data_IF_135515597240
#
_entry.id   IF_135515597240
#
_cell.length_a   1.000
_cell.length_b   1.000
_cell.length_c   1.000
_cell.angle_alpha   90.00
_cell.angle_beta   90.00
_cell.angle_gamma   90.00
#
_symmetry.space_group_name_H-M   'P 1'
#
loop_
_entity.id
_entity.type
_entity.pdbx_description
1 polymer ?
#
# COMPACT_ATOMS: atom_id res chain seq x y z
N UNK A 1 -18.53 8.15 -14.08
CA UNK A 1 -17.74 8.15 -12.70
C UNK A 1 -17.40 6.97 -12.32
N UNK A 2 -16.28 6.02 -12.87
CA UNK A 2 -16.03 4.55 -12.23
C UNK A 2 -15.40 4.77 -10.70
N UNK A 3 -15.81 3.56 -9.83
CA UNK A 3 -15.67 3.56 -8.44
C UNK A 3 -14.47 3.02 -8.25
N UNK A 4 -13.37 3.12 -7.75
CA UNK A 4 -12.22 2.36 -7.08
C UNK A 4 -12.30 2.53 -5.46
N UNK A 5 -12.22 1.11 -5.04
CA UNK A 5 -12.41 0.47 -3.80
C UNK A 5 -10.63 0.43 -3.11
N UNK A 6 -10.14 0.97 -2.74
CA UNK A 6 -8.99 1.48 -2.09
C UNK A 6 -8.90 0.75 -0.83
N UNK A 7 -8.24 -0.43 -0.35
CA UNK A 7 -7.87 -1.13 0.77
C UNK A 7 -6.25 -1.43 1.08
N UNK A 8 -5.74 -0.80 2.26
CA UNK A 8 -3.98 -0.91 3.14
C UNK A 8 -4.01 -2.46 3.25
N UNK A 9 -3.34 -2.76 2.90
CA UNK A 9 -2.74 -3.91 3.78
C UNK A 9 -0.92 -3.89 4.28
N UNK A 10 -1.00 -4.42 5.36
CA UNK A 10 0.59 -4.33 6.51
C UNK A 10 1.45 -5.25 6.46
N UNK A 11 1.19 -6.17 5.32
CA UNK A 11 1.99 -7.00 4.91
C UNK A 11 3.18 -7.83 5.90
N UNK A 12 4.10 -6.67 5.72
CA UNK A 12 5.59 -6.62 6.23
C UNK A 12 5.46 -6.01 8.41
N UNK A 13 4.34 -5.27 7.80
CA UNK A 13 4.70 -4.48 9.59
C UNK A 13 3.35 -5.34 10.33
N UNK A 14 2.90 -6.49 10.16
CA UNK A 14 2.04 -7.32 10.42
C UNK A 14 2.16 -8.51 11.79
N UNK A 15 3.51 -8.14 11.85
CA UNK A 15 3.86 -8.91 13.03
C UNK A 15 4.23 -8.48 14.21
N UNK A 16 3.99 -6.56 13.89
CA UNK A 16 3.94 -6.20 14.93
C UNK A 16 2.78 -4.82 15.49
N UNK A 17 2.25 -5.36 14.17
CA UNK A 17 0.73 -4.37 14.17
C UNK A 17 -0.75 -5.05 13.82
N UNK A 18 -2.05 -4.37 14.51
CA UNK A 18 -3.02 -5.28 14.34
C UNK A 18 -3.21 -5.08 12.29
N UNK A 19 -3.90 -6.13 11.86
CA UNK A 19 -4.30 -6.17 10.54
C UNK A 19 -5.36 -6.75 10.60
N UNK A 20 -6.52 -6.02 9.58
CA UNK A 20 -7.60 -6.80 9.10
C UNK A 20 -7.75 -8.14 9.22
N UNK A 21 -8.30 -8.64 9.85
CA UNK A 21 -8.79 -10.08 10.02
C UNK A 21 -9.58 -10.36 8.18
N UNK A 22 -9.33 -11.44 7.32
CA UNK A 22 -9.73 -11.81 6.36
C UNK A 22 -11.29 -11.51 6.11
N UNK A 23 -11.72 -12.17 7.42
CA UNK A 23 -13.34 -12.25 7.65
C UNK A 23 -13.88 -10.74 7.37
N UNK A 24 -13.45 -9.31 7.59
CA UNK A 24 -13.63 -8.06 7.89
C UNK A 24 -13.69 -7.90 6.21
N UNK A 25 -12.66 -8.26 5.23
CA UNK A 25 -12.69 -7.91 4.22
C UNK A 25 -13.15 -8.78 2.77
N UNK A 26 -14.10 -10.18 3.51
CA UNK A 26 -14.70 -10.79 2.78
C UNK A 26 -15.86 -10.15 2.24
N UNK A 27 -16.65 -9.47 2.87
CA UNK A 27 -18.08 -8.41 2.64
C UNK A 27 -17.51 -7.88 1.31
N UNK A 28 -16.56 -6.98 0.98
CA UNK A 28 -16.19 -6.00 -0.03
C UNK A 28 -15.45 -7.13 -0.97
N UNK A 29 -15.03 -8.36 -0.49
CA UNK A 29 -14.91 -9.16 -1.95
C UNK A 29 -15.85 -10.01 -2.73
N UNK A 30 -17.16 -10.11 -1.67
CA UNK A 30 -18.70 -10.79 -2.04
C UNK A 30 -19.19 -9.69 -3.09
N UNK A 31 -19.47 -8.23 -2.20
CA UNK A 31 -20.10 -7.41 -2.89
C UNK A 31 -19.54 -6.78 -4.33
N UNK A 32 -18.54 -7.29 -4.61
CA UNK A 32 -17.83 -6.59 -5.68
C UNK A 32 -17.77 -7.29 -6.88
N UNK A 33 -18.22 -7.03 -7.71
CA UNK A 33 -18.74 -7.81 -8.83
C UNK A 33 -17.17 -7.49 -10.69
N UNK A 34 -16.40 -6.93 -10.13
CA UNK A 34 -15.90 -6.11 -11.19
C UNK A 34 -14.03 -7.28 -11.09
N UNK A 35 -12.91 -6.43 -11.22
CA UNK A 35 -11.36 -6.91 -11.28
C UNK A 35 -11.35 -6.59 -9.42
N UNK A 36 -10.74 -7.85 -9.26
CA UNK A 36 -10.01 -7.27 -7.68
C UNK A 36 -8.34 -7.50 -8.22
N UNK A 37 -7.89 -6.19 -7.73
CA UNK A 37 -6.59 -6.02 -8.39
C UNK A 37 -5.54 -6.62 -6.42
N UNK A 38 -4.57 -7.12 -6.54
CA UNK A 38 -3.86 -7.53 -5.14
C UNK A 38 -2.53 -7.25 -5.61
N UNK A 39 -1.62 -7.05 -4.79
CA UNK A 39 -0.09 -7.01 -4.33
C UNK A 39 0.33 -8.32 -4.94
N UNK A 40 1.72 -8.08 -5.84
CA UNK A 40 2.30 -9.73 -6.30
C UNK A 40 3.24 -10.12 -5.18
N UNK A 41 2.81 -10.25 -3.83
CA UNK A 41 3.16 -10.68 -2.47
C UNK A 41 2.54 -11.71 -2.53
N UNK A 42 3.60 -13.12 -1.90
CA UNK A 42 3.46 -14.37 -1.53
C UNK A 42 2.68 -14.35 0.29
N UNK A 43 2.60 -13.70 0.82
CA UNK A 43 2.45 -13.50 2.43
C UNK A 43 0.68 -14.12 2.39
N UNK A 44 0.40 -14.85 4.38
CA UNK A 44 -0.44 -15.25 4.04
C UNK A 44 -1.74 -14.65 3.83
N UNK A 45 -1.86 -13.54 4.36
CA UNK A 45 -3.04 -12.68 4.35
C UNK A 45 -3.27 -12.45 2.64
N UNK A 46 -2.58 -11.86 1.69
CA UNK A 46 -2.86 -11.79 0.35
C UNK A 46 -2.95 -13.01 -0.31
N UNK A 47 -2.38 -14.21 -0.24
CA UNK A 47 -2.44 -15.83 -0.21
C UNK A 47 -4.10 -16.09 0.02
N UNK A 48 -4.52 -15.94 1.51
CA UNK A 48 -6.28 -16.01 1.84
C UNK A 48 -6.88 -14.73 1.21
N UNK A 49 -6.28 -14.13 0.71
CA UNK A 49 -7.64 -12.70 -0.16
C UNK A 49 -7.75 -13.55 -1.45
N UNK A 50 -6.60 -13.81 -2.51
CA UNK A 50 -6.58 -14.54 -4.08
C UNK A 50 -7.83 -15.83 -3.81
N UNK A 51 -7.49 -16.36 -2.71
CA UNK A 51 -8.05 -18.05 -2.77
C UNK A 51 -9.68 -17.54 -2.43
N UNK A 52 -10.04 -16.40 -2.34
CA UNK A 52 -11.58 -16.15 -2.04
C UNK A 52 -12.06 -15.38 -3.65
N UNK A 53 -10.92 -14.68 -3.86
CA UNK A 53 -11.22 -14.34 -5.38
C UNK A 53 -11.26 -15.52 -6.84
N UNK A 54 -12.31 -15.50 -7.51
CA UNK A 54 -12.43 -16.12 -8.75
C UNK A 54 -11.30 -15.87 -9.69
N UNK A 55 -10.66 -16.92 -9.83
CA UNK A 55 -9.28 -16.93 -10.95
C UNK A 55 -9.49 -15.51 -12.28
N UNK A 56 -10.48 -15.79 -13.00
CA UNK A 56 -10.59 -14.54 -14.02
C UNK A 56 -10.91 -13.42 -13.50
N UNK A 57 -11.46 -12.51 -12.08
CA UNK A 57 -11.69 -11.60 -11.65
C UNK A 57 -10.17 -11.06 -10.91
N UNK A 58 -9.02 -12.21 -11.04
CA UNK A 58 -8.05 -11.61 -9.94
C UNK A 58 -6.72 -11.26 -11.19
N UNK A 59 -6.32 -9.97 -10.62
CA UNK A 59 -5.59 -8.80 -11.21
C UNK A 59 -4.65 -8.71 -10.27
N UNK A 60 -3.38 -8.56 -10.61
CA UNK A 60 -1.62 -8.09 -10.44
C UNK A 60 -1.37 -7.31 -10.54
N UNK A 61 -0.93 -6.14 -9.37
CA UNK A 61 -0.17 -4.82 -9.45
C UNK A 61 1.27 -5.37 -9.70
N UNK A 62 1.89 -4.42 -10.93
CA UNK A 62 3.20 -4.58 -10.55
C UNK A 62 4.15 -4.73 -9.68
N UNK A 63 5.27 -5.06 -9.74
CA UNK A 63 5.72 -5.31 -8.17
C UNK A 63 6.74 -4.13 -8.20
N UNK A 64 6.76 -3.96 -6.48
CA UNK A 64 7.45 -2.90 -6.26
C UNK A 64 9.13 -3.14 -5.80
N UNK A 65 9.24 -4.46 -6.13
CA UNK A 65 10.53 -4.71 -5.24
C UNK A 65 11.65 -3.92 -5.81
N UNK A 66 12.09 -3.18 -6.60
CA UNK A 66 12.82 -2.12 -7.03
C UNK A 66 13.20 -1.27 -6.28
N UNK A 67 12.18 -0.18 -6.06
CA UNK A 67 12.20 0.90 -5.52
C UNK A 67 11.59 0.54 -3.71
N UNK A 68 11.85 -0.82 -3.49
CA UNK A 68 11.13 -1.17 -1.70
C UNK A 68 12.46 -0.46 -0.81
N UNK A 69 11.94 -0.12 0.52
CA UNK A 69 13.25 -0.40 1.15
C UNK A 69 12.34 -0.69 2.42
N UNK A 70 13.36 -1.91 3.15
CA UNK A 70 12.22 -2.13 4.33
C UNK A 70 12.73 -1.69 5.61
N UNK A 71 11.37 -1.87 6.59
CA UNK A 71 11.88 -0.90 8.04
C UNK A 71 13.13 -1.72 8.32
N UNK A 72 14.06 -0.98 8.96
CA UNK A 72 15.17 -1.77 9.48
C UNK A 72 16.59 -2.39 8.34
N UNK A 73 16.03 -2.87 7.37
CA UNK A 73 16.91 -3.20 6.26
C UNK A 73 18.12 -2.51 5.89
N UNK A 74 18.29 -1.23 6.82
CA UNK A 74 19.74 -0.48 6.32
C UNK A 74 20.50 -1.68 7.25
N UNK A 75 21.57 -1.92 6.80
CA UNK A 75 22.63 -2.30 7.76
C UNK A 75 23.02 -0.82 8.22
N UNK A 76 22.94 -0.96 9.32
CA UNK A 76 23.09 0.12 10.01
C UNK A 76 24.55 0.33 9.96
N UNK A 77 25.52 1.58 9.77
CA UNK A 77 26.18 1.49 9.39
C UNK A 77 27.74 1.91 8.43
N UNK A 78 26.43 1.49 7.37
CA UNK A 78 27.52 2.23 6.00
C UNK A 78 27.28 3.83 5.73
N UNK A 79 26.48 4.97 6.09
CA UNK A 79 26.66 6.13 5.69
C UNK A 79 26.03 6.80 7.06
N UNK A 80 26.03 8.37 7.37
CA UNK A 80 24.94 8.77 8.11
C UNK A 80 23.95 9.00 7.69
N UNK A 81 23.74 8.93 6.46
CA UNK A 81 22.10 8.63 6.11
C UNK A 81 21.29 7.66 6.19
N UNK A 82 22.12 6.61 6.18
CA UNK A 82 21.39 5.51 6.93
C UNK A 82 21.22 4.97 8.08
N UNK A 83 21.92 5.89 8.94
CA UNK A 83 21.99 5.81 10.81
C UNK A 83 21.11 6.25 11.02
N UNK A 84 20.23 7.95 10.24
CA UNK A 84 19.40 8.36 10.52
C UNK A 84 18.51 7.67 9.69
N UNK A 85 18.18 7.38 8.44
CA UNK A 85 16.59 6.51 8.36
C UNK A 85 16.85 5.47 9.27
N UNK A 86 17.44 4.74 10.03
CA UNK A 86 17.33 3.80 11.27
C UNK A 86 16.65 3.91 12.16
N UNK A 87 17.01 5.00 12.68
CA UNK A 87 16.81 6.54 14.15
C UNK A 87 15.23 6.72 13.61
N UNK A 88 14.94 7.32 12.33
CA UNK A 88 13.54 7.80 12.33
C UNK A 88 12.48 6.12 12.16
N UNK A 89 12.82 5.19 11.64
CA UNK A 89 11.89 4.36 11.24
C UNK A 89 11.77 3.64 12.68
N UNK A 90 12.70 3.46 13.85
CA UNK A 90 12.47 3.43 15.26
C UNK A 90 11.35 4.39 15.78
N UNK A 91 11.54 5.49 15.99
CA UNK A 91 10.74 6.79 16.15
C UNK A 91 9.41 6.42 15.28
N UNK A 92 9.09 6.18 13.70
CA UNK A 92 8.12 6.33 13.74
C UNK A 92 7.59 4.91 13.77
N UNK A 93 8.04 3.97 13.74
CA UNK A 93 7.40 2.53 14.44
C UNK A 93 6.90 2.55 15.85
N UNK A 94 7.37 3.07 16.50
CA UNK A 94 6.87 3.99 18.29
C UNK A 94 5.69 4.40 17.97
N UNK A 95 5.69 5.33 17.34
CA UNK A 95 5.05 6.47 16.74
C UNK A 95 3.19 5.59 16.44
N UNK A 96 3.69 4.99 15.34
CA UNK A 96 2.66 3.89 14.64
C UNK A 96 1.90 3.33 15.82
N UNK A 97 2.85 2.50 16.88
CA UNK A 97 2.39 1.80 18.13
C UNK A 97 1.21 2.69 18.67
N UNK A 98 1.55 3.58 19.26
CA UNK A 98 0.97 4.28 19.91
C UNK A 98 -0.70 4.49 19.27
N UNK A 99 -0.47 5.17 18.19
CA UNK A 99 -1.53 5.64 17.31
C UNK A 99 -2.56 4.68 16.92
N UNK A 100 -1.67 3.79 16.12
CA UNK A 100 -2.97 2.31 15.58
C UNK A 100 -2.97 1.32 16.78
N UNK A 101 -3.27 1.24 17.22
CA UNK A 101 -4.17 0.57 18.08
C UNK A 101 -5.14 -0.33 17.84
N UNK A 102 -5.65 -0.38 16.50
CA UNK A 102 -6.67 -0.94 15.51
C UNK A 102 -6.63 -1.02 14.75
N UNK A 103 -6.53 -2.15 13.42
CA UNK A 103 -6.74 -1.97 11.95
C UNK A 103 -7.22 -1.23 11.28
N UNK A 104 -8.48 -0.30 11.84
CA UNK A 104 -9.31 0.45 11.48
C UNK A 104 -8.60 2.02 11.02
N UNK A 105 -7.57 1.77 11.91
CA UNK A 105 -6.59 3.12 11.54
C UNK A 105 -5.68 2.73 10.36
N UNK A 106 -6.08 1.40 9.49
CA UNK A 106 -4.76 1.35 8.48
C UNK A 106 -4.98 2.52 7.05
N UNK A 107 -6.63 2.67 6.93
CA UNK A 107 -6.70 3.54 5.88
C UNK A 107 -6.81 5.00 6.04
N UNK A 108 -6.65 5.21 7.31
CA UNK A 108 -6.80 6.81 7.83
C UNK A 108 -5.77 7.68 7.35
N UNK A 109 -5.97 8.69 7.05
CA UNK A 109 -5.06 9.60 6.51
C UNK A 109 -3.86 9.82 7.16
N UNK A 110 -3.58 10.05 8.27
CA UNK A 110 -3.03 9.66 9.25
C UNK A 110 -1.72 8.54 8.74
N UNK A 111 -2.18 7.96 8.42
CA UNK A 111 -1.28 7.04 8.08
C UNK A 111 -1.04 7.03 6.81
N UNK A 112 -1.68 7.79 6.03
CA UNK A 112 -0.90 7.79 4.57
C UNK A 112 -0.08 9.10 4.82
N UNK A 113 -0.01 10.38 5.91
CA UNK A 113 0.84 11.19 5.70
C UNK A 113 2.60 10.51 6.28
N UNK A 114 2.35 9.63 7.23
CA UNK A 114 3.50 8.91 8.30
C UNK A 114 4.16 8.25 6.86
N UNK A 115 3.16 7.36 5.94
CA UNK A 115 4.29 6.77 4.97
C UNK A 115 5.11 7.46 3.63
N UNK A 116 4.39 8.41 3.34
CA UNK A 116 4.98 9.85 2.76
C UNK A 116 5.63 10.39 3.37
N UNK A 117 6.09 10.76 4.30
CA UNK A 117 6.92 11.68 4.90
C UNK A 117 8.38 10.32 5.21
N UNK A 118 8.40 9.09 5.73
CA UNK A 118 9.41 8.23 5.64
C UNK A 118 9.45 8.07 4.31
N UNK A 119 8.83 8.07 3.21
CA UNK A 119 9.20 7.69 1.82
C UNK A 119 10.36 9.16 1.49
N UNK A 120 10.01 10.22 2.00
CA UNK A 120 11.18 11.35 2.26
C UNK A 120 12.50 11.11 2.34
N UNK A 121 12.34 10.39 3.73
CA UNK A 121 13.56 10.14 4.43
C UNK A 121 14.40 8.89 3.41
N UNK A 122 13.92 7.99 2.97
CA UNK A 122 14.00 6.70 2.21
C UNK A 122 14.80 7.52 0.84
N UNK A 123 14.16 8.49 0.16
CA UNK A 123 14.62 8.63 -0.78
C UNK A 123 16.02 9.85 -0.69
N UNK A 124 16.04 10.32 0.75
CA UNK A 124 17.19 11.29 1.03
C UNK A 124 18.28 10.22 1.21
N UNK A 125 18.58 8.78 1.98
CA UNK A 125 19.36 8.16 2.50
C UNK A 125 19.46 7.04 1.13
N UNK A 126 18.77 6.26 0.51
CA UNK A 126 19.00 5.76 -0.45
C UNK A 126 19.56 6.60 -1.76
N UNK A 127 19.11 8.01 -1.94
CA UNK A 127 19.39 8.49 -3.27
C UNK A 127 18.77 8.20 -4.26
N UNK A 128 18.68 9.25 -5.31
CA UNK A 128 18.24 9.13 -6.53
C UNK A 128 17.55 8.03 -7.58
N UNK A 129 18.54 7.01 -7.62
CA UNK A 129 18.14 5.67 -7.85
C UNK A 129 17.34 5.12 -7.42
N UNK A 130 16.94 5.22 -6.25
CA UNK A 130 16.06 3.87 -5.58
C UNK A 130 14.56 4.92 -5.76
N UNK A 131 14.29 6.24 -5.77
CA UNK A 131 13.61 7.25 -5.96
C UNK A 131 12.92 7.03 -7.44
N UNK A 132 13.40 7.21 -8.12
CA UNK A 132 13.34 6.88 -9.57
C UNK A 132 12.40 5.04 -10.07
N UNK A 133 13.22 4.46 -9.29
CA UNK A 133 12.36 3.26 -9.37
C UNK A 133 11.26 3.23 -8.86
N UNK A 134 10.80 3.73 -7.60
CA UNK A 134 9.81 3.69 -6.91
C UNK A 134 8.91 4.48 -7.39
N UNK A 135 9.08 5.77 -7.96
CA UNK A 135 8.38 6.40 -8.74
C UNK A 135 7.59 5.63 -9.75
N UNK A 136 8.31 5.43 -10.74
CA UNK A 136 8.10 4.66 -11.86
C UNK A 136 7.19 3.21 -11.95
N UNK A 137 7.31 2.49 -10.71
CA UNK A 137 6.68 1.15 -10.41
C UNK A 137 5.03 2.50 -9.83
N UNK A 138 4.90 2.86 -9.01
CA UNK A 138 3.54 3.74 -8.93
C UNK A 138 3.14 4.23 -9.73
N UNK A 139 3.80 4.77 -10.78
CA UNK A 139 2.91 5.27 -11.99
C UNK A 139 2.59 4.15 -13.00
N UNK A 140 3.59 3.01 -13.00
CA UNK A 140 2.65 1.89 -13.56
C UNK A 140 1.83 1.77 -13.33
N UNK A 141 1.04 1.46 -11.62
CA UNK A 141 0.33 1.26 -11.01
C UNK A 141 -1.00 1.78 -11.14
N UNK A 142 -0.70 3.15 -11.65
CA UNK A 142 -2.24 3.94 -11.82
C UNK A 142 -1.95 3.62 -13.54
N UNK A 143 -1.26 3.61 -13.66
CA UNK A 143 -1.45 3.78 -14.99
C UNK A 143 -2.31 1.97 -15.01
N UNK A 144 -1.64 0.76 -14.42
CA UNK A 144 -3.12 -0.27 -14.65
C UNK A 144 -3.99 -0.15 -14.54
N UNK A 145 -4.65 0.44 -13.48
CA UNK A 145 -5.64 1.51 -12.79
C UNK A 145 -6.61 2.10 -13.95
N UNK A 146 -6.29 3.07 -14.02
CA UNK A 146 -6.43 3.67 -14.85
C UNK A 146 -7.16 3.15 -16.05
N UNK A 147 -6.41 2.56 -16.60
CA UNK A 147 -6.53 1.26 -17.64
C UNK A 147 -7.89 0.79 -17.57
N UNK A 148 -7.72 -0.09 -16.50
CA UNK A 148 -8.79 -0.70 -16.18
C UNK A 148 -10.32 -0.06 -15.29
N UNK A 149 -10.00 0.99 -15.00
CA UNK A 149 -11.43 1.61 -14.68
C UNK A 149 -11.97 2.13 -16.03
N UNK A 150 -11.92 2.15 -16.84
CA UNK A 150 -12.24 2.21 -18.39
C UNK A 150 -13.64 1.40 -18.29
N UNK A 151 -14.47 1.61 -17.61
CA UNK A 151 -16.20 0.92 -17.74
C UNK A 151 -16.77 -0.29 -16.35
N UNK A 152 -15.62 -0.48 -15.55
CA UNK A 152 -16.04 -1.15 -14.29
C UNK A 152 -15.38 -0.54 -12.86
N UNK A 153 -16.06 -0.86 -12.04
CA UNK A 153 -15.70 -0.55 -10.99
C UNK A 153 -14.67 -1.45 -10.47
N UNK A 154 -13.52 -0.71 -10.06
CA UNK A 154 -12.57 -1.91 -9.33
C UNK A 154 -12.41 -2.04 -7.57
N UNK A 155 -12.08 -2.76 -6.97
CA UNK A 155 -11.72 -3.37 -5.88
C UNK A 155 -9.86 -3.85 -5.41
N UNK A 156 -9.31 -2.75 -5.03
CA UNK A 156 -7.73 -2.78 -5.21
C UNK A 156 -7.41 -3.02 -3.33
N UNK A 157 -6.42 -3.85 -3.12
CA UNK A 157 -5.55 -4.01 -2.04
C UNK A 157 -4.34 -3.72 -2.50
N UNK A 158 -3.38 -2.82 -1.63
CA UNK A 158 -2.54 -2.14 -1.85
C UNK A 158 -1.37 -2.21 -0.24
N UNK A 159 -0.05 -2.36 -0.71
CA UNK A 159 0.49 -2.23 0.63
C UNK A 159 0.53 -1.33 1.01
N UNK A 160 0.52 -0.92 2.58
CA UNK A 160 0.45 0.62 3.25
C UNK A 160 1.27 1.52 2.70
N UNK A 161 2.68 1.01 2.66
CA UNK A 161 3.81 1.44 2.32
C UNK A 161 3.44 2.28 0.73
N UNK A 162 2.51 2.17 0.09
CA UNK A 162 2.43 2.26 -1.27
C UNK A 162 1.08 3.28 -1.85
N UNK A 163 0.04 2.38 -0.69
CA UNK A 163 -1.10 3.22 -0.74
C UNK A 163 -1.16 4.62 -0.79
N UNK A 164 -0.56 6.05 -0.02
CA UNK A 164 -0.27 7.18 0.32
C UNK A 164 -0.45 7.82 -1.51
N UNK A 165 -0.06 7.33 -2.04
CA UNK A 165 0.56 7.81 -3.88
C UNK A 165 -0.70 7.54 -4.37
N UNK A 166 -1.13 6.42 -4.28
CA UNK A 166 -2.33 5.67 -4.99
C UNK A 166 -3.51 6.48 -4.94
N UNK A 167 -3.98 7.11 -3.49
CA UNK A 167 -5.02 7.77 -3.55
C UNK A 167 -4.98 9.12 -3.13
N UNK A 168 -3.29 9.66 -3.57
CA UNK A 168 -2.97 10.74 -4.05
C UNK A 168 -3.86 11.44 -5.44
N UNK A 169 -2.84 10.04 -6.01
CA UNK A 169 -3.13 9.69 -7.91
C UNK A 169 -4.51 10.25 -7.97
N UNK A 170 -5.13 9.13 -7.32
CA UNK A 170 -6.55 8.63 -7.72
C UNK A 170 -7.82 9.83 -7.54
N UNK A 171 -7.18 10.34 -6.33
CA UNK A 171 -8.14 11.64 -5.92
C UNK A 171 -8.33 12.86 -6.82
N UNK A 172 -7.25 12.81 -7.55
CA UNK A 172 -6.65 13.91 -8.39
C UNK A 172 -7.97 13.93 -9.77
N UNK A 173 -8.23 12.54 -10.13
CA UNK A 173 -8.53 12.43 -11.29
C UNK A 173 -10.39 12.36 -11.32
N UNK A 174 -10.52 13.56 -12.30
CA UNK A 174 -11.71 13.83 -12.22
C UNK A 174 -12.92 12.93 -12.64
N UNK A 175 -12.50 12.30 -13.18
CA UNK A 175 -13.46 10.51 -13.42
C UNK A 175 -13.37 9.15 -12.74
N UNK A 176 -12.84 9.52 -11.60
CA UNK A 176 -12.70 8.69 -10.89
C UNK A 176 -13.25 8.69 -9.67
N UNK A 177 -14.45 7.93 -8.59
CA UNK A 177 -14.65 7.99 -7.21
C UNK A 177 -13.79 7.38 -6.33
N UNK A 178 -12.93 7.78 -5.28
CA UNK A 178 -11.93 6.66 -4.94
C UNK A 178 -12.98 6.58 -3.06
N UNK A 179 -13.20 5.28 -3.21
CA UNK A 179 -13.52 4.96 -2.18
C UNK A 179 -12.88 4.57 -1.14
N UNK A 180 -12.54 4.61 0.07
CA UNK A 180 -11.99 4.46 1.28
C UNK A 180 -12.88 3.53 2.73
N UNK A 181 -12.63 2.17 2.23
CA UNK A 181 -13.80 1.37 2.80
C UNK A 181 -13.72 2.18 4.38
N UNK A 182 -14.40 2.31 5.75
CA UNK A 182 -14.64 2.28 6.80
C UNK A 182 -14.59 0.50 7.35
N UNK A 183 -13.60 0.20 7.53
CA UNK A 183 -13.20 -1.29 7.79
C UNK A 183 -13.43 -1.63 9.49
#
# INVERSE_FOLDING_TARGET
MTRITLISLLHRLSPQFPIYPVAQLLPQLSEHKGEVWLPPLSTPDVAALRAKVAPQAQREFASLATGWCDFAASDSGDTPELDALASYDEEMLDNLRLYWGSAAKINHPITDNLFELRRGVVDEAHGTKLADAWERQQELRFTQLMSAAQGQDLLCFVEVEAAYWLRQRLSEQVEIELHIPAL
#
